data_IF_187164237154
#
_entry.id   IF_187164237154
#
_cell.length_a   1.000
_cell.length_b   1.000
_cell.length_c   1.000
_cell.angle_alpha   90.00
_cell.angle_beta   90.00
_cell.angle_gamma   90.00
#
_symmetry.space_group_name_H-M   'P 1'
#
loop_
_entity.id
_entity.type
_entity.pdbx_description
1 polymer ?
#
# COMPACT_ATOMS: atom_id res chain seq x y z
N UNK A 1 -16.71 4.97 84.46
CA UNK A 1 -17.41 3.80 84.92
C UNK A 1 -18.08 3.30 84.09
N UNK A 2 -16.49 1.96 83.51
CA UNK A 2 -17.25 0.81 82.39
C UNK A 2 -18.21 1.27 81.41
N UNK A 3 -18.07 2.18 80.05
CA UNK A 3 -18.80 1.69 78.81
C UNK A 3 -18.07 0.68 78.17
N UNK A 4 -18.70 -0.58 78.26
CA UNK A 4 -18.41 -1.62 76.91
C UNK A 4 -18.80 -0.86 75.81
N UNK A 5 -17.85 -1.06 74.62
CA UNK A 5 -17.37 -1.00 73.37
C UNK A 5 -17.69 -2.42 72.84
N UNK A 6 -18.71 -2.69 72.75
CA UNK A 6 -18.87 -4.20 72.25
C UNK A 6 -19.05 -4.25 70.29
N UNK A 7 -17.42 -4.46 69.82
CA UNK A 7 -17.57 -4.21 68.21
C UNK A 7 -18.40 -5.75 68.03
N UNK A 8 -19.06 -5.57 67.04
CA UNK A 8 -19.46 -6.95 66.07
C UNK A 8 -18.67 -6.70 65.17
N UNK A 9 -18.02 -7.63 64.66
CA UNK A 9 -17.88 -7.73 63.61
C UNK A 9 -19.16 -8.91 62.72
N UNK A 10 -19.81 -7.55 61.98
CA UNK A 10 -20.48 -8.12 60.82
C UNK A 10 -19.83 -8.51 59.24
N UNK A 11 -18.57 -9.58 58.99
CA UNK A 11 -18.12 -9.80 58.41
C UNK A 11 -19.22 -10.22 57.25
N UNK A 12 -19.45 -9.90 56.39
CA UNK A 12 -20.50 -9.94 55.46
C UNK A 12 -19.35 -10.97 54.38
N UNK A 13 -19.60 -12.71 54.80
CA UNK A 13 -18.56 -13.44 53.49
C UNK A 13 -20.39 -13.56 52.26
N UNK A 14 -20.21 -12.75 51.64
CA UNK A 14 -20.47 -12.98 50.27
C UNK A 14 -19.83 -14.07 49.49
N UNK A 15 -20.28 -15.49 49.41
CA UNK A 15 -19.80 -16.29 48.25
C UNK A 15 -19.38 -15.60 47.31
N UNK A 16 -17.93 -15.90 46.86
CA UNK A 16 -17.98 -15.70 45.05
C UNK A 16 -18.88 -15.84 44.39
N UNK A 17 -19.96 -15.48 44.11
CA UNK A 17 -20.77 -15.58 42.72
C UNK A 17 -19.74 -16.20 41.58
N UNK A 18 -19.84 -17.80 41.78
CA UNK A 18 -18.99 -18.13 40.41
C UNK A 18 -19.99 -17.65 38.91
N UNK A 19 -19.35 -16.81 38.30
CA UNK A 19 -19.81 -16.46 36.93
C UNK A 19 -19.74 -17.51 35.98
N UNK A 20 -20.63 -17.88 35.40
CA UNK A 20 -21.06 -19.33 34.71
C UNK A 20 -20.47 -18.85 33.32
N UNK A 21 -19.32 -18.82 33.02
CA UNK A 21 -18.70 -18.17 31.66
C UNK A 21 -19.61 -18.56 30.55
N UNK A 22 -20.84 -19.17 30.16
CA UNK A 22 -21.92 -19.86 29.48
C UNK A 22 -21.50 -21.40 28.90
N UNK A 23 -21.72 -21.60 27.74
CA UNK A 23 -21.53 -22.75 26.96
C UNK A 23 -20.01 -22.29 26.79
N UNK A 24 -19.29 -23.24 26.14
CA UNK A 24 -17.53 -22.79 25.69
C UNK A 24 -17.83 -22.34 23.90
N UNK A 25 -17.53 -21.07 23.66
CA UNK A 25 -17.52 -20.71 22.22
C UNK A 25 -17.50 -22.14 21.30
N UNK A 26 -18.46 -22.08 20.63
CA UNK A 26 -18.05 -23.25 19.03
C UNK A 26 -17.05 -23.18 18.78
N UNK A 27 -16.19 -24.70 18.77
CA UNK A 27 -15.11 -24.67 18.20
C UNK A 27 -15.19 -24.42 16.66
N UNK A 28 -14.72 -23.39 16.22
CA UNK A 28 -14.42 -22.66 14.67
C UNK A 28 -13.52 -23.46 13.95
N UNK A 29 -13.85 -24.48 13.23
CA UNK A 29 -12.63 -25.22 12.60
C UNK A 29 -12.12 -24.23 12.05
N UNK A 30 -10.81 -24.50 11.62
CA UNK A 30 -10.19 -23.43 10.63
C UNK A 30 -11.09 -23.89 9.16
N UNK A 31 -10.75 -23.10 8.36
CA UNK A 31 -10.68 -23.44 6.39
C UNK A 31 -9.68 -24.15 6.09
N UNK A 32 -10.47 -25.12 5.38
CA UNK A 32 -9.01 -26.13 4.75
C UNK A 32 -8.47 -25.37 3.72
N UNK A 33 -7.07 -25.39 3.60
CA UNK A 33 -6.12 -25.20 2.74
C UNK A 33 -5.79 -26.16 1.74
N UNK A 34 -6.51 -26.99 1.20
CA UNK A 34 -6.15 -28.35 0.62
C UNK A 34 -6.17 -27.91 -0.89
N UNK A 35 -5.22 -27.75 -1.18
CA UNK A 35 -4.95 -27.21 -3.20
C UNK A 35 -5.20 -25.76 -3.33
N UNK A 36 -4.50 -25.35 -2.01
CA UNK A 36 -3.89 -23.62 -2.18
C UNK A 36 -1.99 -24.05 -2.24
N UNK A 37 -1.33 -23.41 -2.99
CA UNK A 37 -0.21 -23.11 -3.01
C UNK A 37 -0.10 -22.12 -1.92
N UNK A 38 0.17 -22.57 -0.42
CA UNK A 38 0.15 -21.28 0.78
C UNK A 38 1.62 -20.14 0.22
N UNK A 39 2.62 -20.41 -0.45
CA UNK A 39 3.72 -19.76 -0.22
C UNK A 39 3.63 -18.71 -1.50
N UNK A 40 3.12 -19.77 -2.73
CA UNK A 40 2.67 -18.73 -3.85
C UNK A 40 1.68 -18.18 -3.66
N UNK A 41 0.81 -18.26 -3.00
CA UNK A 41 -0.18 -17.39 -2.85
C UNK A 41 0.25 -15.63 -1.47
N UNK A 42 1.14 -15.89 -1.21
CA UNK A 42 1.78 -14.80 -0.40
C UNK A 42 2.71 -14.19 -1.36
N UNK A 43 3.44 -15.22 -2.26
CA UNK A 43 4.11 -14.15 -2.75
C UNK A 43 3.44 -13.21 -3.99
N UNK A 44 2.62 -13.91 -4.83
CA UNK A 44 1.59 -13.25 -5.52
C UNK A 44 0.80 -12.42 -5.46
N UNK A 45 -0.07 -12.35 -4.20
CA UNK A 45 -0.56 -10.92 -3.59
C UNK A 45 0.44 -10.42 -2.92
N UNK A 46 1.34 -10.40 -2.70
CA UNK A 46 2.24 -9.01 -2.53
C UNK A 46 3.04 -8.86 -3.35
N UNK A 47 3.17 -9.75 -4.61
CA UNK A 47 3.63 -8.82 -5.69
C UNK A 47 2.34 -8.04 -6.34
N UNK A 48 1.07 -8.16 -6.23
CA UNK A 48 -0.21 -7.53 -6.53
C UNK A 48 -0.02 -5.70 -5.62
N UNK A 49 0.22 -6.43 -4.13
CA UNK A 49 0.69 -5.62 -3.15
C UNK A 49 1.73 -4.13 -3.58
N UNK A 50 2.74 -4.88 -3.89
CA UNK A 50 3.36 -3.49 -4.29
C UNK A 50 3.22 -3.27 -5.71
N UNK A 51 2.58 -3.18 -6.94
CA UNK A 51 2.10 -3.02 -7.99
C UNK A 51 0.99 -1.79 -7.47
N UNK A 52 0.01 -1.73 -5.92
CA UNK A 52 -0.89 -0.75 -5.64
C UNK A 52 0.00 0.85 -5.29
N UNK A 53 0.47 1.39 -6.14
CA UNK A 53 1.06 2.32 -5.87
C UNK A 53 0.82 3.53 -6.80
N UNK A 54 1.12 4.77 -6.88
CA UNK A 54 0.57 6.11 -7.09
C UNK A 54 1.03 6.07 -8.94
N UNK A 55 1.85 5.16 -9.29
CA UNK A 55 2.05 4.98 -10.75
C UNK A 55 1.12 4.74 -11.29
N UNK A 56 0.58 3.23 -11.27
CA UNK A 56 -0.66 3.44 -12.27
C UNK A 56 -1.50 4.38 -11.80
N UNK A 57 -2.14 4.85 -11.09
CA UNK A 57 -2.84 5.65 -10.54
C UNK A 57 -2.47 7.56 -11.24
N UNK A 58 -1.21 7.83 -11.48
CA UNK A 58 -0.77 8.89 -12.27
C UNK A 58 -1.05 9.16 -13.41
N UNK A 59 -0.74 7.69 -13.75
CA UNK A 59 -0.36 7.45 -15.31
C UNK A 59 -2.09 7.33 -15.88
N UNK A 60 -3.01 6.81 -15.12
CA UNK A 60 -4.53 6.59 -15.80
C UNK A 60 -5.33 8.04 -15.59
N UNK A 61 -4.81 9.43 -14.56
CA UNK A 61 -5.02 10.44 -14.37
C UNK A 61 -4.21 11.17 -15.85
N UNK A 62 -3.06 11.52 -16.24
CA UNK A 62 -2.42 11.20 -17.27
C UNK A 62 -2.92 11.09 -18.94
N UNK A 63 -3.66 9.68 -18.75
CA UNK A 63 -3.86 9.25 -20.40
C UNK A 63 -5.42 9.51 -20.37
N UNK A 64 -5.98 9.95 -19.65
CA UNK A 64 -7.49 10.69 -19.77
C UNK A 64 -7.53 11.91 -19.42
N UNK A 65 -6.46 12.68 -18.99
CA UNK A 65 -6.75 14.02 -19.26
C UNK A 65 -6.03 14.71 -20.68
N UNK A 66 -5.54 13.46 -21.84
CA UNK A 66 -5.20 13.65 -23.32
C UNK A 66 -6.23 13.27 -24.26
N UNK A 67 -7.73 12.49 -23.34
CA UNK A 67 -8.93 12.68 -23.70
C UNK A 67 -9.49 13.90 -23.75
N UNK A 68 -9.00 14.95 -23.53
CA UNK A 68 -10.50 16.30 -23.53
C UNK A 68 -9.84 16.98 -24.03
N UNK A 69 -10.76 17.79 -24.55
CA UNK A 69 -11.13 18.68 -25.61
C UNK A 69 -10.91 19.91 -25.22
N UNK A 70 -10.85 21.37 -25.55
CA UNK A 70 -10.91 22.71 -25.71
C UNK A 70 -12.77 22.61 -24.82
N UNK A 71 -12.44 23.23 -23.47
CA UNK A 71 -13.98 23.49 -22.85
C UNK A 71 -14.72 22.35 -22.10
N UNK A 72 -13.21 21.24 -22.19
CA UNK A 72 -13.91 19.75 -21.17
C UNK A 72 -12.91 18.91 -20.86
N UNK A 73 -12.08 18.87 -20.17
CA UNK A 73 -12.47 19.61 -18.68
C UNK A 73 -11.49 20.71 -18.27
N UNK A 74 -12.63 21.68 -17.71
CA UNK A 74 -11.68 22.96 -17.74
C UNK A 74 -11.03 22.64 -16.26
N UNK A 75 -9.47 23.16 -17.12
CA UNK A 75 -8.46 23.63 -16.28
C UNK A 75 -8.33 24.43 -15.36
N UNK A 76 -7.80 24.25 -14.24
CA UNK A 76 -7.69 25.76 -13.32
C UNK A 76 -5.80 25.42 -13.07
N UNK A 77 -5.66 26.53 -12.18
CA UNK A 77 -4.40 26.97 -11.54
C UNK A 77 -4.49 26.60 -9.95
N UNK A 78 -3.97 26.18 -9.34
CA UNK A 78 -4.70 25.91 -7.97
C UNK A 78 -5.86 25.12 -7.66
N UNK A 79 -6.14 24.73 -6.60
CA UNK A 79 -7.39 24.07 -6.38
C UNK A 79 -8.82 24.68 -7.20
N UNK A 80 -9.74 23.78 -7.35
CA UNK A 80 -11.27 24.51 -8.26
C UNK A 80 -12.11 24.48 -6.88
N UNK A 81 -11.92 23.99 -5.92
CA UNK A 81 -13.02 24.19 -4.83
C UNK A 81 -13.16 25.88 -4.57
N UNK A 82 -14.60 26.24 -4.18
CA UNK A 82 -14.26 27.87 -3.90
C UNK A 82 -14.01 28.33 -2.51
N UNK A 83 -14.44 26.89 -1.66
CA UNK A 83 -13.95 27.02 -0.50
C UNK A 83 -12.26 26.92 -0.04
N UNK A 84 -11.22 26.44 -0.70
CA UNK A 84 -10.18 25.96 -0.33
C UNK A 84 -9.40 26.94 -1.50
N UNK A 85 -7.89 27.77 -0.89
CA UNK A 85 -7.42 28.46 -1.76
C UNK A 85 -6.81 28.55 -2.50
N UNK A 86 -7.29 29.57 -4.13
CA UNK A 86 -6.59 29.86 -4.96
C UNK A 86 -5.02 30.02 -5.19
N UNK A 87 -4.43 30.15 -4.18
CA UNK A 87 -2.95 29.92 -3.70
C UNK A 87 -2.17 29.13 -3.63
N UNK A 88 -2.70 27.46 -3.77
CA UNK A 88 -2.09 26.38 -3.63
C UNK A 88 -1.54 26.69 -5.43
N UNK A 89 0.24 25.56 -4.78
CA UNK A 89 0.48 25.71 -5.90
C UNK A 89 0.06 24.74 -6.44
N UNK A 90 -0.02 24.37 -8.18
CA UNK A 90 -0.61 23.08 -8.40
C UNK A 90 -1.96 23.69 -9.56
N UNK A 91 -2.30 22.60 -10.00
CA UNK A 91 -3.24 21.77 -11.27
C UNK A 91 -4.46 21.32 -10.48
N UNK A 92 -5.66 21.80 -11.25
CA UNK A 92 -6.45 20.79 -11.08
C UNK A 92 -7.95 21.36 -12.57
N UNK A 93 -8.54 19.96 -12.49
CA UNK A 93 -10.00 20.01 -12.78
C UNK A 93 -10.98 20.04 -12.27
N UNK A 94 -12.19 20.64 -12.68
CA UNK A 94 -13.78 20.37 -11.74
C UNK A 94 -14.51 20.66 -12.70
N UNK A 95 -15.32 19.53 -13.50
CA UNK A 95 -15.98 19.46 -14.60
C UNK A 95 -17.16 18.77 -14.14
N UNK A 96 -18.58 18.82 -14.71
CA UNK A 96 -19.48 17.89 -15.82
C UNK A 96 -19.74 17.96 -15.95
N UNK A 97 -18.45 17.68 -17.55
CA UNK A 97 -18.95 17.96 -19.49
C UNK A 97 -18.50 16.69 -20.00
N UNK A 98 -18.68 16.89 -21.70
CA UNK A 98 -18.78 15.77 -22.23
C UNK A 98 -18.12 16.30 -23.17
N UNK A 99 -17.23 15.60 -23.81
CA UNK A 99 -16.71 15.95 -24.69
C UNK A 99 -16.79 15.86 -26.35
N UNK A 100 -16.50 16.09 -27.66
CA UNK A 100 -17.45 15.73 -28.81
C UNK A 100 -17.44 14.22 -28.87
N UNK A 101 -16.32 13.34 -28.91
CA UNK A 101 -15.89 11.99 -28.63
C UNK A 101 -16.47 11.21 -28.01
N UNK A 102 -17.39 11.33 -27.34
CA UNK A 102 -18.62 11.49 -26.17
C UNK A 102 -18.01 11.03 -25.06
N UNK A 103 -16.61 11.02 -24.58
CA UNK A 103 -16.32 11.10 -22.89
C UNK A 103 -16.72 12.07 -22.23
N UNK A 104 -17.03 11.78 -20.99
CA UNK A 104 -17.58 12.21 -19.83
C UNK A 104 -16.59 12.90 -18.75
N UNK A 105 -16.00 13.85 -18.53
CA UNK A 105 -15.01 14.10 -16.86
C UNK A 105 -16.95 14.53 -16.03
N UNK A 106 -16.27 14.16 -14.43
CA UNK A 106 -17.42 14.67 -13.69
C UNK A 106 -16.44 14.36 -12.46
N UNK A 107 -16.83 15.76 -11.84
CA UNK A 107 -15.97 15.72 -10.54
C UNK A 107 -14.34 16.36 -10.58
N UNK A 108 -13.92 16.32 -9.65
CA UNK A 108 -12.43 16.86 -9.34
C UNK A 108 -11.07 16.18 -9.31
N UNK A 109 -10.21 16.34 -10.05
CA UNK A 109 -8.71 16.52 -9.67
C UNK A 109 -7.86 17.57 -9.26
N UNK A 110 -7.06 17.54 -8.46
CA UNK A 110 -5.76 18.52 -8.20
C UNK A 110 -4.77 17.30 -7.76
N UNK A 111 -3.84 18.14 -8.57
CA UNK A 111 -2.44 17.82 -8.30
C UNK A 111 -1.08 18.48 -8.39
N UNK A 112 -0.71 18.01 -7.83
CA UNK A 112 1.02 18.84 -7.47
C UNK A 112 2.38 17.92 -8.30
N UNK A 113 3.06 18.27 -8.82
CA UNK A 113 4.36 17.69 -9.13
C UNK A 113 5.24 18.56 -9.32
N UNK A 114 7.05 18.06 -8.81
CA UNK A 114 7.75 18.82 -8.69
C UNK A 114 9.27 17.86 -9.08
N UNK A 115 10.53 18.41 -9.95
CA UNK A 115 11.04 17.94 -10.09
C UNK A 115 12.72 18.96 -10.17
N UNK A 116 13.28 18.61 -9.33
CA UNK A 116 14.71 18.92 -9.05
C UNK A 116 15.85 18.29 -9.58
N UNK A 117 16.86 18.95 -10.66
CA UNK A 117 17.60 18.15 -11.17
C UNK A 117 18.81 19.20 -10.69
N UNK A 118 19.98 18.46 -9.96
CA UNK A 118 21.51 19.03 -9.76
C UNK A 118 22.44 18.39 -9.92
N UNK A 119 23.25 19.00 -10.76
CA UNK A 119 24.56 18.28 -11.10
C UNK A 119 25.89 19.26 -10.70
N UNK A 120 26.48 18.80 -9.57
CA UNK A 120 27.77 18.87 -9.44
C UNK A 120 28.89 18.01 -9.69
N UNK A 121 30.03 18.85 -9.83
CA UNK A 121 31.63 18.40 -10.30
C UNK A 121 31.98 17.26 -9.38
N UNK A 122 31.92 17.29 -8.38
CA UNK A 122 32.53 16.60 -7.43
C UNK A 122 30.79 15.42 -6.73
N UNK A 123 30.11 15.74 -6.88
CA UNK A 123 29.03 15.50 -5.76
C UNK A 123 28.20 14.12 -6.75
N UNK A 124 28.34 14.39 -8.13
CA UNK A 124 27.10 13.68 -8.97
C UNK A 124 25.86 14.54 -9.71
N UNK A 125 24.99 13.44 -10.21
CA UNK A 125 23.93 14.17 -10.21
C UNK A 125 22.99 13.71 -9.31
N UNK A 126 21.99 14.93 -8.89
CA UNK A 126 20.64 14.41 -7.96
C UNK A 126 19.64 14.95 -8.24
N UNK A 127 18.98 14.34 -8.22
CA UNK A 127 16.95 14.62 -9.26
C UNK A 127 16.20 13.65 -8.17
N UNK A 128 15.55 14.71 -7.47
CA UNK A 128 14.45 14.41 -6.52
C UNK A 128 12.96 14.93 -7.14
N UNK A 129 12.64 14.00 -7.48
CA UNK A 129 10.86 14.24 -7.86
C UNK A 129 9.78 13.98 -6.87
N UNK A 130 8.90 14.79 -6.65
CA UNK A 130 7.68 14.49 -5.98
C UNK A 130 6.32 14.52 -7.12
N UNK A 131 5.28 14.00 -6.48
CA UNK A 131 3.27 14.44 -7.21
C UNK A 131 3.14 14.09 -5.84
N UNK A 132 1.60 14.27 -5.71
CA UNK A 132 0.35 14.39 -5.21
C UNK A 132 -0.50 14.60 -6.07
N UNK A 133 -1.77 14.01 -5.61
CA UNK A 133 -3.23 13.63 -6.36
C UNK A 133 -3.90 13.29 -5.10
N UNK A 134 -5.14 14.19 -6.04
CA UNK A 134 -6.54 14.43 -4.79
C UNK A 134 -7.68 14.40 -5.16
N UNK A 135 -8.50 13.51 -5.70
CA UNK A 135 -9.78 13.53 -6.46
C UNK A 135 -10.53 13.07 -6.04
N UNK A 136 -12.04 13.46 -6.43
CA UNK A 136 -13.58 12.41 -6.38
C UNK A 136 -13.30 12.53 -8.14
N UNK A 137 -13.10 12.29 -8.49
CA UNK A 137 -12.39 12.34 -10.53
C UNK A 137 -12.78 11.13 -11.08
N UNK A 138 -14.04 11.11 -12.06
CA UNK A 138 -14.54 10.03 -13.40
C UNK A 138 -14.14 10.59 -14.53
N UNK A 139 -13.22 9.56 -15.03
CA UNK A 139 -13.77 9.79 -16.70
C UNK A 139 -14.23 8.59 -17.51
N UNK A 140 -15.43 8.84 -17.91
CA UNK A 140 -16.30 7.80 -18.48
C UNK A 140 -16.92 7.49 -20.26
N UNK A 141 -16.75 6.42 -20.82
CA UNK A 141 -17.14 6.48 -22.17
C UNK A 141 -18.69 5.69 -22.02
N UNK A 142 -19.72 6.80 -22.20
CA UNK A 142 -21.04 6.21 -21.87
C UNK A 142 -21.44 5.22 -20.53
N UNK A 143 -21.20 4.28 -20.57
CA UNK A 143 -21.64 3.58 -19.28
C UNK A 143 -20.63 2.53 -19.02
N UNK A 144 -18.63 2.93 -19.66
CA UNK A 144 -17.41 2.09 -19.05
C UNK A 144 -16.86 3.29 -18.68
N UNK A 145 -16.43 2.97 -17.17
CA UNK A 145 -15.58 3.89 -16.50
C UNK A 145 -13.92 3.72 -17.07
N UNK A 146 -13.74 4.94 -17.78
CA UNK A 146 -11.98 4.26 -18.11
C UNK A 146 -11.27 4.75 -16.61
N UNK A 147 -11.26 5.92 -16.12
CA UNK A 147 -10.65 6.21 -14.93
C UNK A 147 -11.45 6.44 -14.12
N UNK A 148 -11.65 6.27 -12.80
CA UNK A 148 -11.91 6.77 -11.61
C UNK A 148 -10.84 6.36 -10.37
N UNK A 149 -10.53 7.97 -9.60
CA UNK A 149 -10.12 7.86 -8.95
C UNK A 149 -10.93 8.89 -7.54
N UNK A 150 -10.59 8.25 -6.33
CA UNK A 150 -11.39 8.43 -5.53
C UNK A 150 -10.20 8.63 -4.01
N UNK A 151 -9.99 9.65 -3.44
CA UNK A 151 -9.22 9.92 -2.20
C UNK A 151 -8.08 10.70 -2.57
N UNK A 152 -6.87 10.36 -2.27
CA UNK A 152 -5.61 10.98 -2.24
C UNK A 152 -4.69 10.20 -2.21
N UNK A 153 -2.82 10.78 -2.59
CA UNK A 153 -2.08 9.87 -3.12
C UNK A 153 -0.71 11.21 -3.04
N UNK A 154 0.24 10.82 -2.57
CA UNK A 154 1.64 10.82 -2.63
C UNK A 154 2.66 9.64 -3.08
N UNK A 155 3.41 10.71 -3.87
CA UNK A 155 5.16 9.75 -4.44
C UNK A 155 6.36 10.45 -4.41
N UNK A 156 7.36 9.86 -4.06
CA UNK A 156 8.74 10.99 -3.90
C UNK A 156 9.58 9.84 -4.43
N UNK A 157 9.89 10.42 -5.34
CA UNK A 157 11.44 9.74 -6.17
C UNK A 157 13.04 10.25 -5.65
N UNK A 158 14.37 9.73 -5.29
CA UNK A 158 15.40 10.38 -5.49
C UNK A 158 16.63 9.57 -6.15
N UNK A 159 16.95 9.97 -7.10
CA UNK A 159 18.02 9.12 -7.65
C UNK A 159 19.37 10.24 -7.66
N UNK A 160 20.46 9.22 -6.96
CA UNK A 160 22.10 9.68 -6.83
C UNK A 160 23.00 9.14 -7.64
N UNK A 161 23.70 9.77 -8.82
CA UNK A 161 24.24 9.18 -9.58
C UNK A 161 25.60 9.61 -9.66
N UNK A 162 26.78 9.65 -8.57
CA UNK A 162 27.94 9.79 -8.17
C UNK A 162 28.62 8.49 -9.19
N UNK A 163 29.77 8.83 -9.67
CA UNK A 163 31.04 8.22 -11.00
C UNK A 163 30.92 6.66 -10.24
N UNK A 164 31.08 6.53 -9.16
CA UNK A 164 31.57 5.36 -8.26
C UNK A 164 30.10 4.46 -7.85
N UNK A 165 28.97 5.01 -7.77
CA UNK A 165 27.76 4.44 -7.45
C UNK A 165 26.59 5.32 -7.30
N UNK A 166 25.52 4.01 -7.85
CA UNK A 166 24.06 4.90 -8.15
C UNK A 166 23.32 4.23 -7.12
N UNK A 167 22.54 5.57 -6.23
CA UNK A 167 21.43 5.26 -5.09
C UNK A 167 19.97 5.77 -5.49
N UNK A 168 18.79 5.10 -5.41
CA UNK A 168 17.33 5.58 -5.96
C UNK A 168 16.71 5.45 -5.01
N UNK A 169 16.21 5.41 -4.21
CA UNK A 169 14.27 5.24 -3.15
C UNK A 169 13.19 6.26 -4.25
N UNK A 170 12.35 5.05 -3.72
CA UNK A 170 10.79 5.61 -4.06
C UNK A 170 10.21 5.26 -2.70
N UNK A 171 9.40 6.37 -2.95
CA UNK A 171 8.17 6.34 -1.69
C UNK A 171 7.19 6.32 -2.13
N UNK A 172 5.72 5.99 -1.70
CA UNK A 172 4.58 5.90 -2.70
C UNK A 172 3.66 5.65 -1.08
N UNK A 173 3.13 6.74 -0.92
CA UNK A 173 1.84 6.72 0.40
C UNK A 173 0.40 6.89 -0.52
N UNK A 174 -0.41 5.80 -0.29
CA UNK A 174 -1.93 5.65 -1.14
C UNK A 174 -2.87 5.56 -0.26
N UNK A 175 -3.87 6.78 -0.16
CA UNK A 175 -5.45 6.49 0.41
C UNK A 175 -6.32 6.38 -0.60
N UNK A 176 -6.42 5.49 -1.63
CA UNK A 176 -7.68 6.03 -2.63
C UNK A 176 -8.44 4.65 -2.98
N UNK A 177 -9.22 4.57 -3.70
CA UNK A 177 -9.84 3.89 -4.69
C UNK A 177 -9.46 4.59 -5.88
N UNK A 178 -9.02 3.46 -6.89
CA UNK A 178 -9.18 3.67 -8.15
C UNK A 178 -9.60 2.16 -9.11
N UNK A 179 -10.07 2.84 -10.03
CA UNK A 179 -10.69 1.62 -11.32
C UNK A 179 -11.00 2.52 -12.18
N UNK A 180 -11.07 0.96 -13.48
CA UNK A 180 -11.06 1.85 -14.57
C UNK A 180 -10.20 1.32 -15.95
N UNK A 181 -10.64 0.97 -17.22
CA UNK A 181 -9.68 0.26 -18.06
C UNK A 181 -8.15 0.83 -17.94
N UNK A 182 -8.21 2.22 -18.17
CA UNK A 182 -6.95 3.20 -18.59
C UNK A 182 -5.77 2.75 -17.93
N UNK A 183 -6.07 2.73 -16.23
CA UNK A 183 -4.45 2.50 -15.64
C UNK A 183 -4.52 0.98 -15.22
N UNK A 184 -5.17 -0.09 -15.93
CA UNK A 184 -5.30 -1.51 -15.38
C UNK A 184 -5.25 -2.27 -16.97
N UNK A 185 -6.07 -1.65 -18.03
CA UNK A 185 -5.86 -2.88 -19.36
C UNK A 185 -6.71 -4.07 -18.63
N UNK A 186 -6.27 -5.00 -19.56
CA UNK A 186 -6.49 -6.45 -18.69
C UNK A 186 -5.55 -7.10 -18.53
N UNK A 187 -5.15 -6.36 -17.56
CA UNK A 187 -3.88 -7.05 -16.18
C UNK A 187 -4.62 -7.59 -15.17
N UNK A 188 -3.42 -8.17 -14.15
CA UNK A 188 -3.63 -8.67 -12.92
C UNK A 188 -4.58 -7.53 -11.81
N UNK A 189 -4.87 -6.37 -12.24
CA UNK A 189 -5.25 -5.05 -10.92
C UNK A 189 -6.47 -4.60 -12.05
N UNK A 190 -7.26 -5.51 -13.62
CA UNK A 190 -8.15 -4.55 -14.30
C UNK A 190 -9.62 -4.27 -13.51
N UNK A 191 -9.74 -4.90 -12.56
CA UNK A 191 -10.96 -4.60 -11.99
C UNK A 191 -11.01 -3.38 -11.10
N UNK A 192 -9.47 -2.78 -10.80
CA UNK A 192 -9.21 -2.17 -9.64
C UNK A 192 -8.95 -2.69 -8.30
N UNK A 193 -8.80 -1.47 -7.33
CA UNK A 193 -8.62 -1.67 -6.25
C UNK A 193 -8.99 -0.26 -5.07
N UNK A 194 -8.82 -0.99 -3.81
CA UNK A 194 -8.76 0.31 -2.81
C UNK A 194 -7.75 -0.13 -1.53
N UNK A 195 -7.35 1.20 -1.09
CA UNK A 195 -6.33 0.84 -0.66
C UNK A 195 -5.94 2.06 0.25
N UNK A 196 -4.99 1.71 1.37
CA UNK A 196 -4.22 2.41 2.11
C UNK A 196 -3.06 1.46 2.38
N UNK A 197 -2.03 2.43 1.86
CA UNK A 197 -1.27 1.77 1.54
C UNK A 197 0.25 2.73 1.30
N UNK A 198 1.23 2.23 2.11
CA UNK A 198 2.73 2.41 2.03
C UNK A 198 3.87 2.08 1.74
N UNK A 199 4.57 2.49 0.93
CA UNK A 199 5.55 1.77 0.38
C UNK A 199 6.62 2.70 -0.04
N UNK A 200 8.14 2.11 1.00
CA UNK A 200 9.10 2.63 0.57
C UNK A 200 10.20 1.47 0.20
N UNK A 201 10.98 1.91 -0.73
CA UNK A 201 12.02 1.16 -1.16
C UNK A 201 13.13 1.47 -2.03
N UNK A 202 14.45 1.01 -1.85
CA UNK A 202 15.73 2.27 -2.50
C UNK A 202 15.86 0.60 -3.15
N UNK A 203 17.18 0.94 -3.93
CA UNK A 203 17.93 -0.05 -4.83
C UNK A 203 19.56 0.48 -5.19
N UNK A 204 20.27 0.02 -6.18
CA UNK A 204 21.34 0.50 -6.74
C UNK A 204 22.71 -0.39 -5.47
N UNK A 205 23.28 0.69 -4.68
CA UNK A 205 24.31 0.51 -3.65
C UNK A 205 23.62 -0.11 -2.11
N UNK A 206 22.43 0.20 -2.38
CA UNK A 206 21.59 0.02 -0.90
C UNK A 206 19.78 -0.71 -1.50
N UNK A 207 19.82 -2.05 -1.07
CA UNK A 207 18.38 -2.60 -1.53
C UNK A 207 17.69 -2.81 -0.14
N UNK A 208 16.41 -2.02 -0.29
CA UNK A 208 15.56 -2.44 1.17
C UNK A 208 14.32 -1.79 0.33
N UNK A 209 13.47 -2.49 1.44
CA UNK A 209 11.58 -2.66 1.20
C UNK A 209 11.19 -2.19 2.59
N UNK A 210 10.10 -1.62 2.15
CA UNK A 210 9.32 -1.41 3.34
C UNK A 210 7.62 -1.41 2.58
N UNK A 211 6.87 -1.81 2.88
CA UNK A 211 5.76 -1.96 2.54
C UNK A 211 4.34 -2.14 3.88
N UNK A 212 3.85 -0.97 4.08
CA UNK A 212 2.71 -1.16 5.12
C UNK A 212 1.38 -0.39 4.60
N UNK A 213 0.37 -1.18 5.14
CA UNK A 213 -0.79 -0.95 4.88
C UNK A 213 -1.89 -2.02 4.35
N UNK A 214 -3.09 -1.92 3.49
CA UNK A 214 -3.67 -2.68 3.01
C UNK A 214 -4.80 -2.51 1.69
N UNK A 215 -4.49 -3.81 0.79
CA UNK A 215 -5.42 -3.62 -0.47
C UNK A 215 -6.21 -4.49 -0.49
N UNK A 216 -7.59 -4.09 -0.84
CA UNK A 216 -8.62 -4.56 -1.47
C UNK A 216 -8.72 -4.56 -3.09
N UNK A 217 -8.72 -5.75 -3.66
CA UNK A 217 -9.16 -5.98 -5.22
C UNK A 217 -10.52 -6.04 -5.34
N UNK A 218 -10.89 -5.97 -6.64
CA UNK A 218 -12.33 -5.56 -6.83
C UNK A 218 -12.92 -7.01 -7.58
N UNK A 219 -12.00 -7.41 -8.22
CA UNK A 219 -11.91 -8.41 -9.21
C UNK A 219 -11.26 -9.90 -9.21
N UNK A 220 -9.85 -9.12 -9.11
CA UNK A 220 -8.35 -10.09 -9.04
C UNK A 220 -8.91 -10.97 -7.54
N UNK A 221 -8.55 -12.37 -8.05
CA UNK A 221 -8.10 -13.30 -6.69
C UNK A 221 -7.17 -14.07 -6.69
N UNK A 222 -6.49 -13.83 -5.59
CA UNK A 222 -5.49 -14.66 -6.10
C UNK A 222 -5.39 -16.22 -5.44
N UNK A 223 -4.81 -17.24 -6.41
CA UNK A 223 -5.34 -18.31 -6.44
C UNK A 223 -6.99 -18.87 -6.25
N UNK A 224 -8.18 -18.06 -7.29
CA UNK A 224 -8.75 -18.15 -7.13
C UNK A 224 -10.25 -18.19 -5.85
N UNK A 225 -9.47 -17.66 -4.69
CA UNK A 225 -9.07 -17.01 -3.45
C UNK A 225 -9.25 -15.92 -2.36
N UNK A 226 -8.21 -15.38 -2.59
CA UNK A 226 -7.92 -14.23 -1.71
C UNK A 226 -8.29 -13.05 -2.39
N UNK A 227 -8.90 -11.86 -1.53
CA UNK A 227 -9.23 -10.93 -2.54
C UNK A 227 -8.76 -9.57 -1.71
N UNK A 228 -7.67 -10.06 -0.42
CA UNK A 228 -7.47 -8.55 0.30
C UNK A 228 -5.96 -9.04 0.97
N UNK A 229 -5.14 -8.08 0.93
CA UNK A 229 -3.76 -7.97 1.52
C UNK A 229 -4.02 -7.32 2.74
N UNK A 230 -3.76 -7.34 3.86
CA UNK A 230 -2.74 -6.50 4.74
C UNK A 230 -1.19 -7.09 5.24
N UNK A 231 -0.27 -5.62 5.28
CA UNK A 231 0.72 -6.09 5.02
C UNK A 231 1.85 -5.34 6.29
N UNK A 232 2.43 -5.23 6.97
CA UNK A 232 3.58 -4.94 7.15
C UNK A 232 5.02 -5.46 7.63
N UNK A 233 5.46 -5.25 6.40
CA UNK A 233 6.81 -5.88 6.10
C UNK A 233 7.99 -4.88 6.57
N UNK A 234 9.01 -5.57 6.56
CA UNK A 234 10.62 -4.73 5.98
C UNK A 234 11.71 -5.85 5.37
N UNK A 235 12.41 -5.80 4.36
CA UNK A 235 13.02 -6.37 3.81
C UNK A 235 14.39 -5.95 3.18
N UNK A 236 15.38 -6.50 3.78
CA UNK A 236 16.75 -6.08 3.08
C UNK A 236 17.27 -6.60 1.98
N UNK A 237 17.95 -6.09 1.32
CA UNK A 237 18.21 -7.05 -0.28
C UNK A 237 19.73 -7.08 -0.26
N UNK A 238 20.01 -7.89 -1.42
CA UNK A 238 21.30 -8.53 -1.24
C UNK A 238 22.57 -7.21 -0.95
N UNK A 239 22.12 -5.90 -1.47
CA UNK A 239 23.25 -5.32 -1.12
C UNK A 239 22.69 -4.37 -0.54
N UNK A 240 21.96 -4.53 0.31
CA UNK A 240 21.62 -3.71 1.61
C UNK A 240 22.22 -3.99 2.92
N UNK A 241 21.94 -5.38 3.23
CA UNK A 241 22.41 -6.58 4.40
C UNK A 241 23.92 -6.43 4.45
N UNK A 242 24.05 -6.13 6.02
CA UNK A 242 25.56 -5.88 6.85
C UNK A 242 25.80 -7.33 7.09
N UNK A 243 27.05 -7.72 7.96
CA UNK A 243 27.37 -8.92 7.89
C UNK A 243 26.57 -10.25 8.71
N UNK A 244 26.12 -9.47 9.98
CA UNK A 244 24.71 -9.67 10.78
C UNK A 244 23.64 -9.74 9.86
N UNK A 245 22.89 -9.66 9.18
CA UNK A 245 21.33 -9.59 8.59
C UNK A 245 21.35 -10.55 7.85
N UNK A 246 20.15 -11.36 7.66
CA UNK A 246 19.77 -12.44 7.09
C UNK A 246 19.22 -11.26 5.90
N UNK A 247 20.16 -11.66 4.83
CA UNK A 247 19.27 -11.42 3.19
C UNK A 247 18.31 -12.00 2.90
N UNK A 248 17.02 -11.30 2.67
CA UNK A 248 15.86 -11.52 2.06
C UNK A 248 15.46 -12.05 3.44
N UNK A 249 15.16 -12.37 4.47
CA UNK A 249 14.69 -12.21 5.55
C UNK A 249 13.70 -10.98 6.25
N UNK A 250 12.27 -11.68 5.45
CA UNK A 250 11.55 -10.26 5.87
C UNK A 250 11.11 -10.28 7.71
N UNK A 251 10.62 -8.90 8.19
CA UNK A 251 10.24 -9.03 9.39
C UNK A 251 9.04 -8.26 9.23
N UNK A 252 8.01 -8.35 10.18
CA UNK A 252 6.98 -8.17 10.21
C UNK A 252 5.71 -9.40 9.87
N UNK A 253 4.60 -9.23 8.86
CA UNK A 253 3.64 -9.95 8.59
C UNK A 253 3.16 -9.60 7.68
N UNK A 254 2.53 -10.63 6.54
CA UNK A 254 1.89 -10.39 5.40
C UNK A 254 0.67 -11.46 6.15
N UNK A 255 -0.50 -10.92 5.90
CA UNK A 255 -2.23 -11.15 6.11
C UNK A 255 -2.89 -11.39 4.39
N UNK A 256 -3.45 -12.38 4.43
CA UNK A 256 -4.40 -12.42 3.01
C UNK A 256 -6.04 -12.66 4.31
N UNK A 257 -6.94 -11.99 3.03
CA UNK A 257 -8.12 -12.38 3.11
C UNK A 257 -8.95 -13.04 2.07
N UNK A 258 -9.44 -14.04 2.34
CA UNK A 258 -10.54 -15.00 1.54
C UNK A 258 -11.85 -14.61 1.43
N UNK A 259 -12.47 -15.06 0.86
CA UNK A 259 -14.36 -14.59 -0.14
C UNK A 259 -14.86 -14.96 1.56
N UNK A 260 -14.50 -15.47 2.93
CA UNK A 260 -15.41 -15.82 3.88
C UNK A 260 -15.26 -14.83 4.94
N UNK A 261 -14.28 -13.70 4.81
CA UNK A 261 -13.87 -13.04 5.53
C UNK A 261 -12.66 -13.90 6.30
N UNK A 262 -12.14 -14.75 6.19
CA UNK A 262 -11.18 -15.29 7.25
C UNK A 262 -9.34 -14.56 6.61
N UNK A 263 -9.03 -14.42 7.73
CA UNK A 263 -7.81 -13.94 7.78
C UNK A 263 -6.44 -14.81 7.80
N UNK A 264 -5.73 -15.25 7.23
CA UNK A 264 -4.00 -15.92 7.59
C UNK A 264 -3.42 -15.35 7.39
N UNK A 265 -2.52 -15.20 8.53
CA UNK A 265 -1.97 -14.54 8.70
C UNK A 265 -0.07 -15.11 9.13
N UNK A 266 0.48 -14.51 7.84
CA UNK A 266 2.01 -15.24 7.83
C UNK A 266 2.98 -14.20 8.60
N UNK A 267 3.41 -14.74 9.66
CA UNK A 267 4.41 -13.71 10.66
C UNK A 267 6.09 -13.87 10.57
N UNK A 268 6.52 -13.17 10.08
CA UNK A 268 8.02 -13.09 10.45
C UNK A 268 8.48 -12.95 12.07
N UNK A 269 9.37 -13.58 12.02
CA UNK A 269 10.32 -13.28 13.69
C UNK A 269 11.31 -12.68 13.52
N UNK A 270 11.85 -11.31 14.02
CA UNK A 270 11.51 -10.69 15.40
C UNK A 270 10.14 -10.06 14.82
N UNK A 271 9.03 -9.92 15.44
CA UNK A 271 8.09 -8.89 15.28
C UNK A 271 8.79 -7.36 15.70
N UNK A 272 9.10 -7.42 17.23
CA UNK A 272 9.15 -6.71 17.65
C UNK A 272 10.89 -5.84 18.31
N UNK A 273 11.27 -5.57 18.71
CA UNK A 273 12.50 -5.16 19.28
C UNK A 273 12.65 -5.92 20.94
N UNK A 274 14.31 -6.41 20.85
CA UNK A 274 14.46 -7.05 22.68
C UNK A 274 13.51 -6.27 23.77
N UNK A 275 13.01 -5.74 23.87
CA UNK A 275 12.29 -4.89 25.14
C UNK A 275 10.92 -5.51 25.32
N UNK A 276 10.22 -6.29 24.10
CA UNK A 276 8.92 -7.06 24.40
C UNK A 276 8.89 -8.35 24.92
N UNK A 277 7.99 -8.96 25.53
CA UNK A 277 7.57 -10.13 26.62
C UNK A 277 7.23 -11.11 25.41
N UNK A 278 7.97 -10.97 24.04
CA UNK A 278 7.29 -11.86 23.10
C UNK A 278 8.22 -12.88 22.66
N UNK A 279 8.02 -14.43 22.55
CA UNK A 279 9.06 -14.94 22.11
C UNK A 279 9.66 -14.39 20.68
N UNK A 280 10.55 -14.14 19.94
CA UNK A 280 11.28 -13.93 19.45
C UNK A 280 12.44 -15.11 18.86
N UNK A 281 11.89 -15.51 17.80
CA UNK A 281 12.29 -16.76 17.52
C UNK A 281 14.04 -16.27 16.48
N UNK A 282 14.78 -16.90 16.83
CA UNK A 282 16.08 -15.40 16.89
C UNK A 282 16.17 -15.66 15.41
N UNK A 283 16.54 -14.89 14.83
CA UNK A 283 16.50 -13.88 13.49
C UNK A 283 17.64 -14.49 12.72
N UNK A 284 18.68 -15.80 13.51
CA UNK A 284 19.75 -16.43 12.93
C UNK A 284 19.65 -17.18 12.21
N UNK A 285 18.39 -18.08 11.68
CA UNK A 285 18.04 -18.88 10.84
C UNK A 285 18.27 -19.06 9.39
N UNK A 286 18.02 -17.15 9.03
CA UNK A 286 17.58 -16.86 7.75
C UNK A 286 16.83 -17.86 6.56
N UNK A 287 16.09 -18.60 7.63
CA UNK A 287 15.56 -19.30 6.22
C UNK A 287 14.11 -19.00 5.36
N UNK A 288 13.73 -17.41 5.59
CA UNK A 288 12.96 -17.06 4.86
C UNK A 288 11.31 -17.30 5.25
N UNK A 289 11.18 -18.28 6.08
CA UNK A 289 10.08 -19.03 6.76
C UNK A 289 9.47 -18.06 7.83
N UNK A 290 7.83 -17.73 7.80
CA UNK A 290 7.11 -17.52 8.46
C UNK A 290 6.40 -18.22 9.63
N UNK A 291 5.66 -18.19 10.44
CA UNK A 291 4.60 -18.83 11.33
C UNK A 291 3.21 -18.83 10.49
N UNK A 292 2.82 -19.38 10.36
CA UNK A 292 0.86 -19.01 9.48
C UNK A 292 0.12 -19.04 10.61
N UNK A 293 -0.86 -18.46 11.11
CA UNK A 293 -1.96 -18.62 11.85
C UNK A 293 -3.47 -18.38 10.95
N UNK A 294 -4.10 -19.38 11.02
CA UNK A 294 -5.68 -19.07 9.94
C UNK A 294 -6.37 -18.99 11.10
N UNK A 295 -6.96 -17.48 11.21
CA UNK A 295 -7.97 -16.91 12.46
C UNK A 295 -7.12 -17.30 14.03
N UNK A 296 -6.58 -16.40 14.07
CA UNK A 296 -5.10 -16.65 15.07
C UNK A 296 -5.08 -18.32 15.87
N UNK A 297 -4.94 -19.11 15.23
CA UNK A 297 -4.32 -20.28 15.18
C UNK A 297 -3.47 -20.32 14.53
N UNK A 298 -2.44 -21.30 15.50
CA UNK A 298 -1.11 -21.88 14.41
C UNK A 298 -1.26 -22.70 13.96
N UNK A 299 -0.45 -22.85 12.33
CA UNK A 299 -0.94 -24.23 11.99
C UNK A 299 0.87 -24.73 12.06
N UNK A 300 0.62 -26.21 11.88
CA UNK A 300 1.71 -26.99 12.01
C UNK A 300 3.24 -26.75 11.65
N UNK A 301 2.95 -26.55 10.28
CA UNK A 301 4.16 -26.22 9.08
C UNK A 301 4.20 -25.27 9.21
N UNK A 302 5.85 -24.15 9.32
CA UNK A 302 5.80 -23.05 8.86
C UNK A 302 5.80 -22.75 7.60
N UNK A 303 5.32 -21.45 6.49
CA UNK A 303 5.46 -21.11 5.41
C UNK A 303 6.73 -20.59 4.76
N UNK A 304 7.16 -20.88 3.83
CA UNK A 304 8.31 -20.46 3.30
C UNK A 304 8.34 -19.81 1.84
N UNK A 305 7.48 -18.45 1.98
CA UNK A 305 7.51 -17.64 0.16
C UNK A 305 8.96 -17.15 -0.40
N UNK A 306 9.41 -17.34 -0.91
CA UNK A 306 10.53 -17.03 -1.95
C UNK A 306 10.25 -15.48 -2.30
N UNK A 307 11.04 -14.30 -2.05
CA UNK A 307 10.87 -13.15 -1.89
C UNK A 307 11.56 -12.60 -3.11
N UNK A 308 12.60 -13.27 -3.55
CA UNK A 308 14.33 -12.85 -4.10
C UNK A 308 13.70 -12.05 -5.43
N UNK A 309 12.63 -12.53 -5.65
CA UNK A 309 11.85 -12.01 -6.96
C UNK A 309 11.69 -10.29 -6.81
N UNK A 310 11.47 -9.78 -5.66
CA UNK A 310 11.21 -8.48 -5.36
C UNK A 310 12.34 -7.58 -6.33
N UNK A 311 13.66 -7.95 -5.75
CA UNK A 311 14.73 -7.49 -6.43
C UNK A 311 15.26 -7.19 -7.76
N UNK A 312 14.81 -8.51 -8.32
CA UNK A 312 14.41 -8.11 -10.18
C UNK A 312 13.97 -7.16 -10.35
N UNK A 313 12.55 -7.15 -9.97
CA UNK A 313 11.34 -6.83 -10.35
C UNK A 313 11.54 -4.87 -10.12
N UNK A 314 11.84 -4.66 -9.01
CA UNK A 314 12.47 -3.25 -8.18
C UNK A 314 13.05 -2.71 -9.27
N UNK A 315 12.52 -1.27 -9.61
CA UNK A 315 13.36 -0.09 -10.65
C UNK A 315 12.93 1.44 -10.14
N UNK A 316 14.20 2.05 -10.22
CA UNK A 316 13.99 3.31 -10.27
C UNK A 316 12.51 3.98 -11.01
N UNK A 317 11.77 4.89 -10.50
CA UNK A 317 10.84 5.80 -11.37
C UNK A 317 11.79 6.42 -12.65
N UNK A 318 10.73 7.10 -13.88
CA UNK A 318 11.63 7.88 -14.70
C UNK A 318 11.54 9.29 -14.11
N UNK A 319 12.62 10.34 -13.60
CA UNK A 319 12.53 11.26 -13.23
C UNK A 319 11.40 11.94 -14.42
N UNK A 320 11.18 11.87 -15.74
CA UNK A 320 10.10 12.37 -16.65
C UNK A 320 8.75 12.36 -15.96
N UNK A 321 8.46 10.78 -15.57
CA UNK A 321 7.15 10.87 -15.50
C UNK A 321 6.52 11.86 -13.84
N UNK A 322 7.94 12.91 -13.41
CA UNK A 322 7.52 13.75 -12.07
C UNK A 322 7.03 15.10 -13.09
N UNK A 323 7.02 15.25 -13.71
CA UNK A 323 6.71 16.66 -15.27
C UNK A 323 5.46 16.41 -15.81
N UNK A 324 4.34 16.96 -14.89
CA UNK A 324 3.09 17.11 -15.94
C UNK A 324 2.91 19.01 -16.06
N UNK A 325 3.24 18.94 -17.05
CA UNK A 325 3.16 20.83 -17.90
C UNK A 325 2.22 20.93 -18.43
N UNK A 326 1.20 22.18 -18.10
CA UNK A 326 0.32 22.53 -19.07
C UNK A 326 0.28 22.53 -20.26
N UNK A 327 1.68 22.33 -21.14
CA UNK A 327 2.37 22.83 -22.44
C UNK A 327 2.15 21.56 -22.99
N UNK A 328 2.50 20.30 -21.96
CA UNK A 328 2.06 18.73 -22.93
C UNK A 328 0.68 18.33 -22.95
N UNK A 329 -0.15 19.20 -22.16
CA UNK A 329 -1.93 19.12 -22.44
C UNK A 329 -2.32 20.45 -23.52
N UNK A 330 -1.71 21.26 -24.54
CA UNK A 330 -1.75 22.13 -24.89
C UNK A 330 -0.97 21.65 -26.54
N UNK A 331 -0.20 20.56 -26.91
CA UNK A 331 0.28 20.39 -27.82
C UNK A 331 -0.48 19.37 -28.99
N UNK A 332 -0.99 20.32 -29.67
CA UNK A 332 -2.17 19.38 -30.51
C UNK A 332 -1.25 18.95 -31.61
N UNK A 333 -0.59 18.29 -32.27
CA UNK A 333 -0.57 17.56 -33.86
C UNK A 333 -1.93 18.30 -34.75
#
# INVERSE_FOLDING_TARGET
>A
MMLSLTLLALACTEEPETVDPGPDPAHLEPPSLDGIDVPGAFEEMLALGLAVDMRPAWQGHVDTLAMGEPGCPDLYTGMADEDMMMDAPGLSWSDRCRTTAGDTFAGFVYWENDLVATTDETSGTYVDGVRSLEADGVVADGDAVLYEFDGEGTDAMSLIEDGEYVRWTYASQLRATVTGSVPFGDGALAGGWRTDMQLNYSGGDVDRLSAQGNVFLFESRVQDRFDSLNVNIELIGPTGAGPEDCQAEPLGYISLRDEDAFWYDLVFQPRYGDDDDYDNDPYSDCDGCGVLYVRGVEQPDPVCPDFDWIWATLSPPDPADYVLSTRDLGEED
#
